data_IF_595889101482
#
_entry.id   IF_595889101482
#
_cell.length_a   1.000
_cell.length_b   1.000
_cell.length_c   1.000
_cell.angle_alpha   90.00
_cell.angle_beta   90.00
_cell.angle_gamma   90.00
#
_symmetry.space_group_name_H-M   'P 1'
#
loop_
_entity.id
_entity.type
_entity.pdbx_description
1 polymer ?
#
# COMPACT_ATOMS: atom_id res chain seq x y z
N UNK A 1 8.78 18.14 -4.15
CA UNK A 1 7.41 18.22 -4.56
C UNK A 1 6.96 17.76 -5.38
N UNK A 2 6.05 16.50 -5.23
CA UNK A 2 5.87 15.76 -6.85
C UNK A 2 4.40 16.14 -6.92
N UNK A 3 4.34 16.87 -8.28
CA UNK A 3 3.12 17.37 -8.78
C UNK A 3 2.29 16.17 -9.50
N UNK A 4 0.87 15.71 -8.78
CA UNK A 4 -0.06 14.64 -9.55
C UNK A 4 -1.08 15.73 -10.01
N UNK A 5 -1.62 14.96 -11.39
CA UNK A 5 -2.60 15.64 -11.52
C UNK A 5 -3.74 14.29 -12.34
N UNK A 6 -4.80 14.73 -12.38
CA UNK A 6 -6.03 13.63 -13.17
C UNK A 6 -6.33 12.58 -12.17
N UNK A 7 -6.67 11.65 -12.35
CA UNK A 7 -7.09 10.54 -11.85
C UNK A 7 -6.47 10.15 -10.75
N UNK A 8 -4.90 10.12 -10.68
CA UNK A 8 -3.28 10.11 -9.66
C UNK A 8 -3.69 11.53 -8.05
N UNK A 9 -4.31 12.57 -8.72
CA UNK A 9 -4.96 13.40 -8.10
C UNK A 9 -6.44 12.83 -7.14
N UNK A 10 -7.17 12.50 -7.85
CA UNK A 10 -8.62 11.91 -7.09
C UNK A 10 -8.30 11.17 -6.14
N UNK A 11 -7.21 10.34 -6.28
CA UNK A 11 -7.08 8.67 -5.09
C UNK A 11 -6.50 9.48 -4.22
N UNK A 12 -5.37 10.16 -4.31
CA UNK A 12 -4.72 11.20 -3.59
C UNK A 12 -5.36 11.40 -2.49
N UNK A 13 -6.35 12.50 -2.99
CA UNK A 13 -7.48 13.31 -2.38
C UNK A 13 -8.25 12.27 -1.30
N UNK A 14 -8.56 11.14 -2.14
CA UNK A 14 -9.59 10.17 -1.12
C UNK A 14 -8.74 9.69 0.05
N UNK A 15 -7.20 9.51 -0.47
CA UNK A 15 -6.94 8.81 1.17
C UNK A 15 -6.30 10.01 1.66
N UNK A 16 -5.93 11.16 1.56
CA UNK A 16 -5.91 12.48 2.69
C UNK A 16 -7.33 12.43 3.20
N UNK A 17 -8.31 12.51 2.81
CA UNK A 17 -9.68 12.20 3.43
C UNK A 17 -9.91 11.31 4.61
N UNK A 18 -9.93 10.52 4.12
CA UNK A 18 -9.62 8.90 5.02
C UNK A 18 -8.56 8.72 6.78
N UNK A 19 -7.59 10.00 6.56
CA UNK A 19 -6.49 10.02 7.01
C UNK A 19 -5.08 9.42 6.88
N UNK A 20 -5.29 9.54 5.86
CA UNK A 20 -3.52 8.24 5.28
C UNK A 20 -2.65 9.75 4.78
N UNK A 21 -1.25 9.09 5.53
CA UNK A 21 -0.27 10.07 5.00
C UNK A 21 0.66 9.27 4.13
N UNK A 22 1.76 10.23 3.88
CA UNK A 22 2.92 9.83 2.99
C UNK A 22 3.98 9.69 3.52
N UNK A 23 4.79 8.37 3.38
CA UNK A 23 6.19 8.46 3.99
C UNK A 23 7.13 8.40 3.00
N UNK A 24 8.51 9.01 2.35
CA UNK A 24 8.75 9.60 1.33
C UNK A 24 10.76 8.63 1.95
N UNK A 25 11.12 7.46 1.37
CA UNK A 25 12.38 6.97 1.89
C UNK A 25 13.24 7.08 0.80
N UNK A 26 14.89 7.28 0.75
CA UNK A 26 15.35 7.47 -0.21
C UNK A 26 16.70 6.31 0.31
N UNK A 27 16.65 5.12 -0.88
CA UNK A 27 17.39 4.07 -0.59
C UNK A 27 18.46 4.14 -1.82
N UNK A 28 19.88 3.89 -1.58
CA UNK A 28 20.69 3.73 -2.14
C UNK A 28 20.65 2.23 -2.48
N UNK A 29 20.78 1.44 -3.83
CA UNK A 29 20.62 0.13 -4.03
C UNK A 29 22.22 -0.29 -4.26
N UNK A 30 22.49 -0.57 -3.38
CA UNK A 30 24.07 -0.82 -2.60
C UNK A 30 24.88 -2.02 -3.92
N UNK A 31 23.50 -2.89 -5.17
CA UNK A 31 23.95 -3.43 -6.41
C UNK A 31 24.41 -2.74 -7.73
N UNK A 32 23.56 -1.56 -7.43
CA UNK A 32 23.35 -1.37 -8.68
C UNK A 32 23.83 0.35 -8.82
N UNK A 33 24.31 0.61 -8.02
CA UNK A 33 24.57 2.30 -7.45
C UNK A 33 23.61 3.26 -7.86
N UNK A 34 22.53 2.75 -7.99
CA UNK A 34 21.27 3.48 -7.94
C UNK A 34 20.21 3.96 -6.83
N UNK A 35 19.87 5.40 -6.82
CA UNK A 35 19.19 6.16 -5.93
C UNK A 35 17.62 4.98 -6.40
N UNK A 36 17.36 4.63 -5.38
CA UNK A 36 15.65 4.10 -4.94
C UNK A 36 14.43 4.60 -4.35
N UNK A 37 13.66 5.32 -4.86
CA UNK A 37 12.49 5.74 -3.81
C UNK A 37 11.56 4.97 -3.28
N UNK A 38 11.25 4.87 -2.09
CA UNK A 38 10.19 4.56 -1.77
C UNK A 38 8.95 4.82 -1.15
N UNK A 39 7.70 5.11 -1.71
CA UNK A 39 7.01 6.16 -0.75
C UNK A 39 5.92 4.63 -0.26
N UNK A 40 5.34 5.06 0.82
CA UNK A 40 4.88 4.69 1.75
C UNK A 40 3.55 5.47 2.18
N UNK A 41 2.26 5.14 1.60
CA UNK A 41 0.59 5.13 2.53
C UNK A 41 0.54 4.68 3.65
N UNK A 42 0.98 5.24 4.54
CA UNK A 42 0.50 4.93 5.66
C UNK A 42 -1.03 5.75 6.42
N UNK A 43 -1.75 4.40 7.39
CA UNK A 43 -3.16 5.03 7.92
C UNK A 43 -3.01 4.62 9.28
N UNK A 44 -3.02 5.51 10.25
CA UNK A 44 -3.04 5.69 11.82
C UNK A 44 -1.71 4.73 12.06
N UNK A 45 -0.24 4.50 11.31
CA UNK A 45 0.68 3.92 11.71
C UNK A 45 0.73 2.47 10.73
N UNK A 46 -0.80 2.50 10.80
CA UNK A 46 -0.52 1.21 9.35
C UNK A 46 -0.30 1.11 8.23
N UNK A 47 0.56 0.46 7.61
CA UNK A 47 1.03 0.34 6.11
C UNK A 47 0.09 -0.11 5.41
N UNK A 48 -0.59 1.05 4.23
CA UNK A 48 -2.03 0.52 3.78
C UNK A 48 -1.41 0.23 2.23
N UNK A 49 -0.32 1.00 1.43
CA UNK A 49 0.29 0.61 0.33
C UNK A 49 1.71 0.67 0.31
N UNK A 50 2.23 0.28 -0.61
CA UNK A 50 3.92 0.87 -0.56
C UNK A 50 4.41 0.98 -2.24
N UNK A 51 5.18 1.96 -2.82
CA UNK A 51 5.18 2.02 -3.80
C UNK A 51 6.93 1.85 -4.34
N UNK A 52 7.58 1.93 -4.89
CA UNK A 52 8.92 1.91 -5.00
C UNK A 52 9.36 2.39 -6.59
N UNK A 53 10.34 3.27 -7.23
CA UNK A 53 10.55 3.39 -8.09
C UNK A 53 12.00 4.19 -8.61
N UNK A 54 12.54 4.61 -9.65
CA UNK A 54 14.32 5.44 -9.86
C UNK A 54 14.00 6.94 -9.74
N UNK A 55 12.26 7.21 -9.71
CA UNK A 55 12.25 8.76 -9.15
C UNK A 55 11.08 8.79 -7.86
N UNK A 56 10.77 9.91 -7.24
CA UNK A 56 10.13 10.00 -6.43
C UNK A 56 8.50 9.62 -6.98
N UNK A 57 8.63 11.17 -7.80
CA UNK A 57 7.33 10.56 -8.70
C UNK A 57 6.81 9.00 -8.86
N UNK A 58 7.22 8.24 -9.52
CA UNK A 58 7.59 6.83 -10.22
C UNK A 58 6.65 5.96 -8.47
N UNK A 59 8.04 6.03 -7.96
CA UNK A 59 7.39 5.63 -6.50
C UNK A 59 6.29 5.90 -5.67
N UNK A 60 5.65 7.12 -5.96
CA UNK A 60 4.58 7.70 -5.82
C UNK A 60 3.02 7.25 -6.21
N UNK A 61 3.52 7.48 -7.32
CA UNK A 61 2.34 6.88 -8.48
C UNK A 61 1.93 5.23 -8.56
N UNK A 62 3.38 4.09 -8.35
CA UNK A 62 3.07 3.46 -7.78
C UNK A 62 2.36 2.73 -6.37
N UNK A 63 2.60 3.65 -5.41
CA UNK A 63 1.90 3.45 -4.44
C UNK A 63 0.54 3.89 -4.67
N UNK A 64 0.30 4.59 -5.35
CA UNK A 64 -1.09 5.09 -5.53
C UNK A 64 -2.49 3.62 -5.89
N UNK A 65 -1.04 3.75 -6.75
CA UNK A 65 -2.25 2.24 -7.49
C UNK A 65 -2.52 1.30 -7.05
N UNK A 66 -1.17 0.92 -6.22
CA UNK A 66 -1.51 -0.26 -5.03
C UNK A 66 -2.75 -0.22 -4.03
N UNK A 67 -2.53 1.29 -3.63
CA UNK A 67 -3.60 2.13 -2.61
C UNK A 67 -5.03 1.58 -3.10
N UNK A 68 -5.22 1.83 -4.41
CA UNK A 68 -7.03 1.99 -5.46
C UNK A 68 -7.04 0.08 -5.10
N UNK A 69 -5.85 -0.66 -5.78
CA UNK A 69 -6.33 -2.46 -5.64
C UNK A 69 -6.36 -2.74 -4.39
N UNK A 70 -6.02 -2.05 -3.00
CA UNK A 70 -6.64 -2.76 -1.68
C UNK A 70 -7.71 -2.17 -0.99
N UNK A 71 -7.82 -0.78 -1.83
CA UNK A 71 -9.27 -0.02 -1.46
C UNK A 71 -10.60 -1.36 -2.03
N UNK A 72 -10.04 -2.38 -2.76
CA UNK A 72 -11.46 -3.55 -3.29
C UNK A 72 -11.03 -4.59 -2.66
N UNK A 73 -11.33 -4.76 -1.46
CA UNK A 73 -12.18 -5.25 -0.24
C UNK A 73 -13.27 -4.68 0.57
N UNK A 74 -14.39 -4.39 0.56
CA UNK A 74 -15.45 -4.50 0.92
C UNK A 74 -15.17 -5.55 2.33
N UNK A 75 -15.32 -5.45 3.17
CA UNK A 75 -14.87 -6.57 4.34
C UNK A 75 -16.36 -7.13 4.60
N UNK A 76 -17.49 -7.95 3.52
CA UNK A 76 -18.79 -8.71 3.66
C UNK A 76 -17.96 -9.30 5.48
N UNK A 77 -19.28 -9.37 5.84
CA UNK A 77 -19.15 -10.03 7.00
C UNK A 77 -18.26 -11.49 7.35
N UNK A 78 -17.52 -11.52 8.20
CA UNK A 78 -16.29 -12.57 8.35
C UNK A 78 -17.63 -14.15 8.26
N UNK A 79 -17.30 -14.75 7.02
CA UNK A 79 -17.92 -16.09 7.10
C UNK A 79 -17.20 -16.70 7.08
N UNK A 80 -16.86 -17.48 8.51
CA UNK A 80 -16.21 -18.49 8.69
C UNK A 80 -16.45 -19.54 7.86
N UNK A 81 -14.49 -19.23 7.09
CA UNK A 81 -14.53 -20.65 5.90
C UNK A 81 -14.42 -21.64 7.17
N UNK A 82 -15.51 -22.99 6.90
CA UNK A 82 -15.05 -23.86 6.67
C UNK A 82 -14.28 -25.03 5.92
N UNK A 83 -13.31 -25.01 6.26
CA UNK A 83 -11.83 -25.61 5.83
C UNK A 83 -12.80 -27.09 6.20
N UNK A 84 -12.65 -27.74 5.35
CA UNK A 84 -13.41 -29.10 5.20
C UNK A 84 -11.83 -29.88 5.12
N UNK A 85 -11.88 -30.99 5.84
CA UNK A 85 -10.83 -31.99 6.29
C UNK A 85 -9.38 -31.44 6.29
N UNK A 86 -8.89 -31.46 7.48
CA UNK A 86 -8.76 -32.70 8.45
C UNK A 86 -8.15 -33.06 9.38
N UNK A 87 -8.49 -33.97 9.76
CA UNK A 87 -8.15 -33.96 11.66
C UNK A 87 -7.21 -33.74 12.38
N UNK A 88 -7.06 -32.56 13.25
CA UNK A 88 -6.52 -32.82 14.39
C UNK A 88 -7.15 -32.29 15.98
N UNK A 89 -7.53 -33.29 16.54
CA UNK A 89 -8.34 -33.28 17.46
C UNK A 89 -6.93 -32.81 18.62
N UNK A 90 -6.97 -31.69 19.00
CA UNK A 90 -6.38 -31.24 21.03
C UNK A 90 -7.46 -31.20 21.95
N UNK A 91 -8.19 -32.43 22.26
CA UNK A 91 -8.80 -32.31 23.47
C UNK A 91 -7.37 -32.06 24.56
N UNK A 92 -7.95 -31.05 25.50
CA UNK A 92 -6.80 -30.64 26.75
C UNK A 92 -7.27 -29.25 27.66
#
# INVERSE_FOLDING_TARGET
>A
MVEVSGQAWDVWLRLERQGCVVETEKHLHPKWDRVVFVVTVCRRGVVVATGSGPTERQAFLAALIEAVQVEAVPCGPVVPAVVGGDRVAVLG
#
